data_IF_449029205800
#
_entry.id   IF_449029205800
#
_cell.length_a   1.000
_cell.length_b   1.000
_cell.length_c   1.000
_cell.angle_alpha   90.00
_cell.angle_beta   90.00
_cell.angle_gamma   90.00
#
_symmetry.space_group_name_H-M   'P 1'
#
loop_
_entity.id
_entity.type
_entity.pdbx_description
1 polymer ?
#
# COMPACT_ATOMS: atom_id res chain seq x y z
N UNK A 1 -12.84 -2.42 -1.78
CA UNK A 1 -11.44 -2.94 -3.16
C UNK A 1 -10.46 -2.70 -1.92
N UNK A 2 -10.14 -1.47 -0.82
CA UNK A 2 -9.28 -1.87 0.39
C UNK A 2 -9.63 -2.87 0.99
N UNK A 3 -10.88 -2.85 1.40
CA UNK A 3 -11.52 -3.88 2.36
C UNK A 3 -11.31 -5.34 2.08
N UNK A 4 -11.31 -5.51 0.71
CA UNK A 4 -10.93 -7.01 -0.22
C UNK A 4 -9.58 -7.33 -0.36
N UNK A 5 -9.06 -6.07 -0.51
CA UNK A 5 -7.43 -6.23 -0.17
C UNK A 5 -6.74 -6.57 1.10
N UNK A 6 -7.41 -6.26 1.81
CA UNK A 6 -6.80 -6.28 3.33
C UNK A 6 -7.62 -7.44 3.74
N UNK A 7 -8.65 -8.28 3.47
CA UNK A 7 -9.04 -9.29 3.50
C UNK A 7 -8.48 -10.51 3.38
N UNK A 8 -8.29 -10.42 1.90
CA UNK A 8 -6.63 -11.46 1.00
C UNK A 8 -5.87 -11.45 2.14
N UNK A 9 -5.30 -10.53 2.80
CA UNK A 9 -4.21 -10.11 3.24
C UNK A 9 -4.54 -10.79 4.82
N UNK A 10 -6.02 -11.24 5.42
CA UNK A 10 -5.95 -11.51 6.54
C UNK A 10 -6.18 -9.95 7.63
N UNK A 11 -6.06 -9.20 7.34
CA UNK A 11 -5.73 -7.94 8.11
C UNK A 11 -7.05 -6.85 8.25
N UNK A 12 -7.30 -6.59 9.60
CA UNK A 12 -8.07 -5.47 9.49
C UNK A 12 -7.62 -3.73 9.91
N UNK A 13 -8.29 -3.02 10.08
CA UNK A 13 -7.75 -1.45 9.89
C UNK A 13 -6.89 -1.19 11.15
N UNK A 14 -7.02 -2.24 12.37
CA UNK A 14 -6.13 -1.81 13.29
C UNK A 14 -4.98 -2.61 12.97
N UNK A 15 -4.70 -3.49 12.57
CA UNK A 15 -3.77 -4.34 11.78
C UNK A 15 -2.58 -3.41 10.93
N UNK A 16 -3.88 -2.99 10.35
CA UNK A 16 -2.80 -2.10 9.24
C UNK A 16 -2.17 -0.56 9.89
N UNK A 17 -3.27 -0.22 10.86
CA UNK A 17 -2.52 0.76 11.49
C UNK A 17 -1.33 0.28 12.53
N UNK A 18 -1.17 -0.50 13.06
CA UNK A 18 -0.25 -1.55 13.69
C UNK A 18 0.65 -1.80 13.22
N UNK A 19 0.59 -2.10 11.73
CA UNK A 19 1.80 -2.70 10.82
C UNK A 19 2.85 -1.12 10.30
N UNK A 20 4.30 -1.57 10.18
CA UNK A 20 4.78 -0.41 9.49
C UNK A 20 4.59 0.27 8.80
N UNK A 21 4.83 1.93 8.18
CA UNK A 21 4.39 2.26 7.29
C UNK A 21 5.51 1.74 5.55
N UNK A 22 6.29 1.44 6.02
CA UNK A 22 6.68 0.76 4.93
C UNK A 22 7.05 -1.18 4.74
N UNK A 23 5.98 -1.48 5.67
CA UNK A 23 5.49 -2.93 5.62
C UNK A 23 5.53 -3.55 3.70
N UNK A 24 5.78 -4.43 3.45
CA UNK A 24 6.26 -4.82 1.82
C UNK A 24 4.86 -5.15 1.15
N UNK A 25 3.64 -5.57 2.47
CA UNK A 25 2.48 -6.10 1.73
C UNK A 25 1.69 -5.28 1.84
N UNK A 26 1.99 -3.59 2.72
CA UNK A 26 1.13 -2.30 2.20
C UNK A 26 1.61 -2.12 1.03
N UNK A 27 2.88 -2.10 0.86
CA UNK A 27 3.50 -1.34 -0.68
C UNK A 27 2.93 -2.31 -1.64
N UNK A 28 2.51 -3.88 -1.65
CA UNK A 28 2.09 -4.52 -2.57
C UNK A 28 0.89 -4.29 -2.86
N UNK A 29 0.01 -4.23 -1.85
CA UNK A 29 -1.77 -3.86 -1.51
C UNK A 29 -1.52 -2.48 -2.30
N UNK A 30 -0.91 -1.30 -1.94
CA UNK A 30 -0.56 0.19 -2.59
C UNK A 30 -0.02 0.21 -4.27
N UNK A 31 0.47 -0.95 -4.66
CA UNK A 31 0.20 -1.04 -6.11
C UNK A 31 -0.77 -1.61 -6.91
N UNK A 32 -1.44 -2.51 -5.82
CA UNK A 32 -2.30 -3.06 -6.68
C UNK A 32 -3.95 -2.43 -6.69
N UNK A 33 -3.88 -1.51 -5.74
CA UNK A 33 -4.97 -0.44 -5.40
C UNK A 33 -4.58 0.60 -6.93
N UNK A 34 -3.37 1.01 -7.12
CA UNK A 34 -2.70 1.59 -8.04
C UNK A 34 -3.59 1.43 -9.31
N UNK A 35 -3.42 -0.27 -10.26
CA UNK A 35 -3.73 -0.81 -11.09
C UNK A 35 -5.24 -1.12 -11.33
N UNK A 36 -6.06 -0.85 -10.22
CA UNK A 36 -7.20 -1.17 -10.09
C UNK A 36 -8.29 -0.59 -9.87
N UNK A 37 -7.37 0.97 -9.33
CA UNK A 37 -8.39 1.60 -9.14
C UNK A 37 -7.57 3.17 -9.68
N UNK A 38 -8.36 4.10 -10.07
CA UNK A 38 -7.73 5.29 -10.85
C UNK A 38 -7.72 6.36 -9.30
N UNK A 39 -7.72 6.37 -8.82
CA UNK A 39 -7.42 7.50 -7.43
C UNK A 39 -5.75 7.00 -7.04
N UNK A 40 -6.12 8.77 -6.68
CA UNK A 40 -4.33 9.62 -6.51
C UNK A 40 -4.14 8.55 -5.42
N UNK A 41 -2.42 8.35 -5.03
CA UNK A 41 -1.68 8.11 -4.16
C UNK A 41 -1.40 8.58 -3.13
N UNK A 42 -2.32 9.92 -2.95
CA UNK A 42 -2.84 10.56 -1.85
C UNK A 42 -4.18 10.09 -0.94
N UNK A 43 -5.07 9.57 -1.95
CA UNK A 43 -5.91 8.50 -1.17
C UNK A 43 -5.51 6.97 -0.48
N UNK A 44 -4.90 6.69 -1.62
CA UNK A 44 -4.21 4.74 -0.87
C UNK A 44 -3.22 5.47 0.19
N UNK A 45 -2.20 6.48 0.00
CA UNK A 45 -1.19 6.89 1.41
C UNK A 45 -2.21 7.02 2.52
N UNK A 46 -3.39 7.75 2.76
CA UNK A 46 -4.10 7.85 4.07
C UNK A 46 -5.16 6.42 3.96
N UNK A 47 -5.92 5.97 2.71
CA UNK A 47 -6.29 4.60 3.49
C UNK A 47 -5.56 3.18 4.36
N UNK A 48 -4.39 3.50 3.32
CA UNK A 48 -3.32 2.50 3.99
C UNK A 48 -2.60 2.74 5.04
N UNK A 49 -2.90 4.12 5.67
CA UNK A 49 -2.36 4.65 7.03
C UNK A 49 -0.66 4.99 6.73
N UNK A 50 -0.02 4.87 5.43
CA UNK A 50 1.49 4.77 4.94
C UNK A 50 1.95 6.61 5.47
N UNK A 51 0.90 7.49 5.40
CA UNK A 51 1.33 9.05 5.75
C UNK A 51 1.41 9.48 4.42
N UNK A 52 2.41 10.16 4.08
CA UNK A 52 2.84 11.12 2.53
C UNK A 52 2.64 10.18 1.80
N UNK A 53 2.00 10.90 0.33
CA UNK A 53 1.78 10.26 -0.82
C UNK A 53 3.20 10.06 -1.04
N UNK A 54 4.25 10.90 -1.32
CA UNK A 54 5.65 10.69 -1.64
C UNK A 54 6.45 9.31 -1.41
N UNK A 55 6.24 9.21 0.18
CA UNK A 55 6.83 8.09 0.88
C UNK A 55 6.73 6.73 -0.21
N UNK A 56 4.83 6.78 -0.14
CA UNK A 56 4.19 5.73 -1.24
C UNK A 56 4.98 5.30 -2.22
N UNK A 57 5.03 6.69 -3.18
CA UNK A 57 5.44 6.77 -4.31
C UNK A 57 7.03 5.89 -4.94
N UNK A 58 7.73 6.62 -3.28
CA UNK A 58 9.39 6.23 -3.25
C UNK A 58 9.05 4.52 -2.77
N UNK A 59 8.43 4.18 -2.27
CA UNK A 59 8.11 2.23 -1.74
C UNK A 59 7.96 1.91 -2.82
N UNK A 60 6.96 2.36 -3.41
CA UNK A 60 6.58 1.73 -5.24
C UNK A 60 7.57 1.70 -6.08
N UNK A 61 8.78 2.63 -6.32
CA UNK A 61 9.81 2.74 -7.36
C UNK A 61 10.60 1.80 -6.20
N UNK A 62 11.01 1.54 -5.02
CA UNK A 62 12.08 0.72 -4.25
C UNK A 62 11.88 -0.52 -4.88
N UNK A 63 10.24 -1.09 -4.47
CA UNK A 63 9.77 -2.71 -4.40
C UNK A 63 10.03 -2.89 -6.17
N UNK A 64 9.93 -1.96 -7.21
CA UNK A 64 9.32 -2.35 -8.51
C UNK A 64 11.68 -3.08 -8.64
N UNK A 65 12.23 -2.34 -8.22
CA UNK A 65 14.05 -2.69 -8.23
C UNK A 65 13.90 -3.99 -7.43
N UNK A 66 13.12 -4.45 -6.56
CA UNK A 66 13.36 -6.16 -6.09
C UNK A 66 12.53 -7.26 -7.05
N UNK A 67 11.60 -6.81 -7.98
CA UNK A 67 11.51 -8.01 -8.61
C UNK A 67 12.39 -7.94 -9.88
N UNK A 68 13.15 -6.86 -10.28
CA UNK A 68 14.26 -7.21 -11.42
C UNK A 68 15.71 -7.54 -10.96
N UNK A 69 15.56 -8.93 -10.09
CA UNK A 69 16.64 -9.35 -9.65
C UNK A 69 16.59 -10.88 -9.19
#
# INVERSE_FOLDING_TARGET
MVRAGMEELGWDEKELRSRPKGDKAKVKLARRLRKETTMSLKWIARELNMGSWTYVCNLLRGEESTKAS
#
